data_IF_832063966681
#
_entry.id   IF_832063966681
#
_cell.length_a   1.000
_cell.length_b   1.000
_cell.length_c   1.000
_cell.angle_alpha   90.00
_cell.angle_beta   90.00
_cell.angle_gamma   90.00
#
_symmetry.space_group_name_H-M   'P 1'
#
loop_
_entity.id
_entity.type
_entity.pdbx_description
1 polymer ?
#
# COMPACT_ATOMS: atom_id res chain seq x y z
N UNK A 1 -2.03 -0.45 8.37
CA UNK A 1 -3.51 -0.83 8.18
C UNK A 1 -3.03 -1.78 6.65
N UNK A 2 -3.97 -2.49 6.04
CA UNK A 2 -3.97 -2.83 4.98
C UNK A 2 -5.19 -3.44 3.94
N UNK A 3 -4.96 -2.57 2.75
CA UNK A 3 -5.93 -3.25 1.84
C UNK A 3 -5.34 -4.37 0.79
N UNK A 4 -6.37 -5.12 0.43
CA UNK A 4 -6.20 -6.14 -0.62
C UNK A 4 -6.59 -5.68 -2.33
N UNK A 5 -5.99 -5.76 -3.36
CA UNK A 5 -6.31 -5.26 -4.58
C UNK A 5 -6.01 -7.38 -5.65
N UNK A 6 -7.54 -7.18 -6.02
CA UNK A 6 -7.63 -8.73 -7.04
C UNK A 6 -8.40 -9.16 -6.42
N UNK A 7 -9.33 -10.68 -7.48
CA UNK A 7 -8.16 -10.82 -8.10
C UNK A 7 -7.89 -9.99 -9.66
N UNK A 8 -6.91 -10.03 -9.97
CA UNK A 8 -7.11 -9.05 -11.57
C UNK A 8 -5.87 -9.89 -12.11
N UNK A 9 -5.95 -9.96 -13.63
CA UNK A 9 -5.22 -10.78 -14.65
C UNK A 9 -4.02 -9.82 -15.51
N UNK A 10 -2.59 -10.55 -15.24
CA UNK A 10 -1.30 -10.19 -15.66
C UNK A 10 -1.06 -8.67 -15.51
N UNK A 11 -1.07 -7.68 -16.00
CA UNK A 11 -0.70 -6.34 -16.07
C UNK A 11 -1.26 -5.54 -15.01
N UNK A 12 -2.90 -5.90 -15.30
CA UNK A 12 -3.86 -5.49 -14.57
C UNK A 12 -3.75 -5.18 -13.13
N UNK A 13 -2.94 -6.13 -12.56
CA UNK A 13 -2.29 -5.82 -11.11
C UNK A 13 -1.39 -5.35 -10.52
N UNK A 14 -0.70 -4.58 -11.47
CA UNK A 14 0.18 -4.03 -11.52
C UNK A 14 -0.21 -2.59 -11.45
N UNK A 15 -1.20 -2.09 -12.48
CA UNK A 15 -1.77 -1.13 -12.66
C UNK A 15 -2.58 -0.56 -11.88
N UNK A 16 -3.42 -1.98 -11.33
CA UNK A 16 -4.90 -1.26 -10.22
C UNK A 16 -4.15 -1.36 -8.80
N UNK A 17 -2.55 -1.92 -8.49
CA UNK A 17 -1.70 -1.01 -7.33
C UNK A 17 -1.23 -0.06 -7.47
N UNK A 18 -0.87 0.44 -8.20
CA UNK A 18 -0.55 1.82 -8.53
C UNK A 18 -1.11 2.99 -8.40
N UNK A 19 -2.17 2.61 -9.18
CA UNK A 19 -3.59 3.65 -8.81
C UNK A 19 -3.95 3.58 -7.73
N UNK A 20 -4.34 2.66 -6.79
CA UNK A 20 -4.34 2.57 -5.46
C UNK A 20 -3.88 3.44 -4.38
N UNK A 21 -2.48 3.18 -4.33
CA UNK A 21 -1.13 3.78 -4.13
C UNK A 21 -1.59 5.10 -4.06
N UNK A 22 -1.52 5.51 -5.24
CA UNK A 22 -1.63 7.02 -5.72
C UNK A 22 -3.05 7.53 -5.00
N UNK A 23 -4.28 6.84 -4.88
CA UNK A 23 -5.47 7.81 -5.03
C UNK A 23 -5.53 7.64 -3.18
N UNK A 24 -4.78 6.71 -2.22
CA UNK A 24 -4.26 6.53 -0.94
C UNK A 24 -2.96 7.68 -0.20
N UNK A 25 -2.29 8.43 -1.32
CA UNK A 25 -1.53 9.29 -0.72
C UNK A 25 -2.37 10.32 -0.97
N UNK A 26 -3.19 10.01 -1.89
CA UNK A 26 -3.97 11.57 -2.54
C UNK A 26 -5.15 11.97 -1.38
N UNK A 27 -6.03 10.78 -0.47
CA UNK A 27 -6.37 11.31 0.39
C UNK A 27 -5.27 11.70 1.42
N UNK A 28 -4.40 10.93 2.08
CA UNK A 28 -3.73 11.49 2.98
C UNK A 28 -3.17 12.60 3.25
N UNK A 29 -3.04 13.04 2.22
CA UNK A 29 -2.44 14.93 1.81
C UNK A 29 -3.79 15.80 2.10
N UNK A 30 -5.00 15.44 1.47
CA UNK A 30 -6.12 15.74 1.80
C UNK A 30 -6.80 15.98 3.69
N UNK A 31 -6.48 15.08 4.44
CA UNK A 31 -6.17 15.30 5.64
C UNK A 31 -5.21 15.23 6.36
N UNK A 32 -4.26 15.38 5.62
CA UNK A 32 -2.78 16.72 6.88
C UNK A 32 -1.77 15.72 6.87
N UNK A 33 -2.10 13.74 6.60
CA UNK A 33 -1.64 13.26 7.28
C UNK A 33 -0.71 12.54 6.31
N UNK A 34 1.05 11.96 6.58
CA UNK A 34 2.12 11.35 6.32
C UNK A 34 1.60 9.77 5.64
N UNK A 35 1.82 9.28 4.96
CA UNK A 35 1.62 7.92 3.96
C UNK A 35 3.25 7.31 4.37
N UNK A 36 3.45 6.21 4.83
CA UNK A 36 4.19 5.55 4.34
C UNK A 36 4.13 4.45 4.30
N UNK A 37 5.27 3.70 2.57
CA UNK A 37 5.76 2.68 2.52
C UNK A 37 6.95 1.67 2.75
N UNK A 38 7.56 2.25 3.39
CA UNK A 38 8.79 1.71 4.04
C UNK A 38 8.55 0.48 4.88
N UNK A 39 8.94 -0.84 4.83
CA UNK A 39 8.73 -2.05 5.40
C UNK A 39 9.13 -1.64 7.09
N UNK A 40 9.50 -1.26 7.13
CA UNK A 40 9.94 -0.70 8.97
C UNK A 40 9.86 0.48 9.13
N UNK A 41 8.51 1.33 9.29
CA UNK A 41 9.20 2.64 9.67
C UNK A 41 9.05 2.92 11.05
N UNK A 42 8.96 2.49 11.36
CA UNK A 42 9.55 2.41 13.22
C UNK A 42 10.32 2.05 13.86
N UNK A 43 11.53 1.69 14.44
CA UNK A 43 12.78 0.65 15.05
C UNK A 43 12.12 0.00 15.98
N UNK A 44 12.88 -1.18 15.97
CA UNK A 44 12.11 -1.98 17.82
C UNK A 44 11.31 -3.24 17.17
N UNK A 45 11.13 -3.01 18.37
CA UNK A 45 9.81 -4.45 18.18
C UNK A 45 8.02 -4.13 18.30
N UNK A 46 8.17 -3.38 17.03
CA UNK A 46 7.44 -3.33 16.45
C UNK A 46 7.23 -4.06 14.95
N UNK A 47 5.45 -4.54 14.63
CA UNK A 47 5.37 -5.54 13.18
C UNK A 47 5.78 -4.48 12.31
N UNK A 48 6.10 -5.04 10.73
CA UNK A 48 6.79 -4.79 9.98
C UNK A 48 5.78 -4.36 8.69
N UNK A 49 5.65 -3.92 7.74
CA UNK A 49 4.78 -3.73 6.61
C UNK A 49 5.36 -4.63 5.83
N UNK A 50 4.34 -5.32 5.42
CA UNK A 50 4.59 -6.43 3.52
C UNK A 50 3.86 -5.58 2.61
N UNK A 51 4.02 -6.71 1.57
CA UNK A 51 2.95 -6.85 0.03
C UNK A 51 2.81 -8.14 0.06
N UNK A 52 2.32 -9.11 0.41
CA UNK A 52 1.71 -10.17 0.39
C UNK A 52 1.00 -10.64 -0.98
N UNK A 53 1.59 -11.47 -2.39
CA UNK A 53 1.15 -11.84 -3.64
C UNK A 53 0.68 -12.88 -3.13
N UNK A 54 -0.99 -13.55 -3.70
CA UNK A 54 -1.67 -14.69 -4.14
C UNK A 54 -1.49 -14.89 -5.53
N UNK A 55 -0.87 -16.10 -6.03
CA UNK A 55 -0.64 -16.41 -7.22
C UNK A 55 -1.60 -17.75 -7.41
#
# INVERSE_FOLDING_TARGET
>A
WEFQVGPSVGIEAGDHIWCARYLLERITEQAGVVLSLDPKPIEGDWNGAGCHTNY
#
